data_IF_137023401904
#
_entry.id   IF_137023401904
#
_cell.length_a   1.000
_cell.length_b   1.000
_cell.length_c   1.000
_cell.angle_alpha   90.00
_cell.angle_beta   90.00
_cell.angle_gamma   90.00
#
_symmetry.space_group_name_H-M   'P 1'
#
loop_
_entity.id
_entity.type
_entity.pdbx_description
1 polymer ?
#
# COMPACT_ATOMS: atom_id res chain seq x y z
N UNK A 1 -3.33 50.96 -14.48
CA UNK A 1 -2.68 50.92 -13.06
C UNK A 1 -3.86 50.31 -11.89
N UNK A 2 -4.98 50.50 -12.47
CA UNK A 2 -5.89 49.36 -11.33
C UNK A 2 -5.87 48.25 -11.80
N UNK A 3 -5.66 47.32 -12.92
CA UNK A 3 -5.66 46.28 -13.19
C UNK A 3 -4.22 45.54 -12.85
N UNK A 4 -3.10 46.29 -12.70
CA UNK A 4 -1.77 45.92 -12.42
C UNK A 4 -1.92 45.52 -11.18
N UNK A 5 -2.32 46.46 -10.01
CA UNK A 5 -2.49 46.35 -8.88
C UNK A 5 -3.39 45.25 -8.24
N UNK A 6 -4.35 45.24 -8.84
CA UNK A 6 -5.16 43.60 -8.88
C UNK A 6 -4.72 42.55 -8.80
N UNK A 7 -3.79 42.35 -10.39
CA UNK A 7 -3.06 41.35 -10.25
C UNK A 7 -1.76 40.92 -9.41
N UNK A 8 -0.98 42.07 -9.10
CA UNK A 8 0.04 42.09 -7.91
C UNK A 8 -0.74 41.55 -6.57
N UNK A 9 -2.05 42.27 -6.07
CA UNK A 9 -2.11 41.38 -5.13
C UNK A 9 -2.65 40.04 -4.48
N UNK A 10 -3.32 39.47 -6.26
CA UNK A 10 -4.08 38.51 -6.42
C UNK A 10 -2.14 37.76 -6.40
N UNK A 11 -1.27 37.98 -7.22
CA UNK A 11 -0.38 36.94 -7.01
C UNK A 11 0.36 37.36 -5.29
N UNK A 12 0.35 38.42 -4.29
CA UNK A 12 1.37 38.60 -3.18
C UNK A 12 -0.27 37.88 -2.22
N UNK A 13 -0.81 37.36 -2.45
CA UNK A 13 -1.77 36.34 -2.06
C UNK A 13 -1.70 34.93 -2.10
N UNK A 14 -0.99 34.68 -3.52
CA UNK A 14 -0.86 33.32 -4.27
C UNK A 14 0.76 33.18 -4.19
N UNK A 15 1.53 33.70 -3.65
CA UNK A 15 3.33 33.92 -2.97
C UNK A 15 2.95 33.81 -1.81
N UNK A 16 2.28 34.02 -1.02
CA UNK A 16 2.49 34.38 0.45
C UNK A 16 2.53 32.68 1.07
N UNK A 17 3.35 32.14 0.93
CA UNK A 17 3.72 30.88 1.44
C UNK A 17 3.60 30.87 3.04
N UNK A 18 3.04 30.48 3.86
CA UNK A 18 3.05 30.92 5.21
C UNK A 18 4.44 30.92 5.37
N UNK A 19 4.89 32.21 6.23
CA UNK A 19 6.32 32.49 6.42
C UNK A 19 6.72 31.81 7.92
N UNK A 20 7.39 31.21 7.97
CA UNK A 20 7.55 30.94 9.35
C UNK A 20 8.58 32.22 10.16
N UNK A 21 8.10 32.51 11.82
CA UNK A 21 8.10 33.79 12.24
C UNK A 21 8.65 33.33 13.15
N UNK A 22 9.13 31.94 13.34
CA UNK A 22 9.90 31.24 15.18
C UNK A 22 10.46 30.17 14.74
N UNK A 23 11.54 30.45 15.18
CA UNK A 23 11.97 29.37 15.39
C UNK A 23 13.16 28.97 16.84
N UNK A 24 13.23 27.47 17.30
CA UNK A 24 13.70 26.85 18.66
C UNK A 24 15.08 27.36 18.38
N UNK A 25 15.73 28.16 19.57
CA UNK A 25 16.85 28.61 19.99
C UNK A 25 17.62 27.11 20.35
N UNK A 26 17.05 26.05 21.25
CA UNK A 26 17.22 24.66 20.86
C UNK A 26 16.90 23.84 21.04
N UNK A 27 16.67 22.91 21.70
CA UNK A 27 16.07 21.18 21.51
C UNK A 27 14.96 21.07 21.67
N UNK A 28 14.66 21.73 23.06
CA UNK A 28 13.71 22.03 23.60
C UNK A 28 12.39 22.87 23.50
N UNK A 29 11.21 23.11 24.17
CA UNK A 29 10.18 24.47 23.78
C UNK A 29 10.65 24.93 25.20
N UNK A 30 11.41 24.46 26.18
CA UNK A 30 11.87 25.52 27.45
C UNK A 30 13.29 26.38 26.71
N UNK A 31 13.71 26.04 25.59
CA UNK A 31 15.06 26.71 25.50
C UNK A 31 14.51 28.57 24.72
N UNK A 32 13.46 28.87 24.95
CA UNK A 32 12.98 29.66 23.60
C UNK A 32 12.77 29.85 22.37
N UNK A 33 12.33 30.53 22.00
CA UNK A 33 12.26 30.85 20.17
C UNK A 33 13.07 32.32 19.52
N UNK A 34 13.46 31.97 18.88
CA UNK A 34 14.01 33.12 17.90
C UNK A 34 13.12 33.97 16.94
N UNK A 35 13.00 34.88 16.48
CA UNK A 35 13.48 36.12 17.34
C UNK A 35 12.54 36.53 18.61
N UNK A 36 13.40 37.84 19.42
CA UNK A 36 12.64 37.64 20.67
C UNK A 36 11.16 38.45 19.90
N UNK A 37 9.93 38.22 20.52
CA UNK A 37 8.95 38.33 20.25
C UNK A 37 7.64 37.04 20.32
N UNK A 38 8.42 35.51 20.07
CA UNK A 38 8.04 34.76 20.10
C UNK A 38 7.84 33.48 21.23
N UNK A 39 7.86 34.62 21.87
CA UNK A 39 7.58 33.79 23.76
C UNK A 39 5.91 33.56 23.74
N UNK A 40 4.86 34.03 22.79
CA UNK A 40 3.37 33.91 22.74
C UNK A 40 3.27 33.01 21.79
N UNK A 41 3.51 31.86 22.40
CA UNK A 41 2.72 30.69 21.20
C UNK A 41 1.69 30.94 20.36
N UNK A 42 0.59 31.31 20.79
CA UNK A 42 -0.80 31.59 20.36
C UNK A 42 -0.65 32.12 19.25
N UNK A 43 0.28 33.10 18.58
CA UNK A 43 0.08 33.81 17.87
C UNK A 43 1.07 33.96 16.72
N UNK A 44 1.75 33.03 16.16
CA UNK A 44 3.16 33.02 15.67
C UNK A 44 3.14 31.70 14.79
N UNK A 45 3.66 31.61 13.65
CA UNK A 45 4.07 30.33 13.01
C UNK A 45 5.65 29.46 13.68
N UNK A 46 5.88 28.64 13.76
CA UNK A 46 6.87 27.80 14.67
C UNK A 46 7.48 27.04 13.99
N UNK A 47 8.60 27.15 13.13
CA UNK A 47 8.84 25.96 12.46
C UNK A 47 10.08 25.29 13.29
N UNK A 48 9.78 23.99 12.53
CA UNK A 48 11.03 23.45 13.13
C UNK A 48 11.94 22.41 12.24
N UNK A 49 13.33 22.60 12.29
CA UNK A 49 14.11 22.34 11.38
C UNK A 49 15.29 20.93 11.62
N UNK A 50 14.98 20.78 13.06
CA UNK A 50 15.90 19.50 13.40
C UNK A 50 14.90 18.93 14.82
N UNK A 51 15.37 17.74 15.86
CA UNK A 51 14.74 16.84 16.41
C UNK A 51 14.85 18.14 17.69
N UNK A 52 13.44 17.77 18.30
CA UNK A 52 12.82 19.18 18.72
C UNK A 52 11.91 17.94 20.42
N UNK A 53 11.97 18.87 21.38
CA UNK A 53 11.24 18.10 22.46
C UNK A 53 10.47 19.07 23.32
N UNK A 54 9.05 18.70 22.91
CA UNK A 54 8.21 19.73 24.31
C UNK A 54 8.16 18.95 25.89
N UNK A 55 8.82 19.94 26.39
CA UNK A 55 9.04 20.04 27.43
C UNK A 55 7.98 20.64 28.65
N UNK A 56 7.27 21.54 27.85
CA UNK A 56 5.83 22.61 28.36
C UNK A 56 4.80 22.40 27.95
N UNK A 57 3.50 22.40 28.69
CA UNK A 57 2.44 22.72 28.04
C UNK A 57 2.02 23.59 27.69
N UNK A 58 2.14 23.70 25.93
CA UNK A 58 1.74 25.39 25.27
C UNK A 58 1.09 24.69 24.54
N UNK A 59 0.07 25.62 23.59
CA UNK A 59 -0.26 25.71 22.78
C UNK A 59 -0.11 26.55 21.63
N UNK A 60 0.12 25.83 20.66
CA UNK A 60 0.95 26.21 19.49
C UNK A 60 -0.43 27.27 18.26
N UNK A 61 0.17 27.99 17.68
CA UNK A 61 -1.09 28.51 16.67
C UNK A 61 -0.95 27.77 15.54
N UNK A 62 0.51 27.29 14.98
CA UNK A 62 1.04 27.14 14.04
C UNK A 62 2.36 26.36 14.11
N UNK A 63 2.58 25.13 13.88
CA UNK A 63 3.77 24.41 14.01
C UNK A 63 4.08 23.62 12.60
N UNK A 64 4.98 24.37 11.93
CA UNK A 64 5.42 23.86 10.83
C UNK A 64 6.89 22.86 10.89
N UNK A 65 7.10 21.68 10.05
CA UNK A 65 8.36 21.12 10.06
C UNK A 65 8.61 20.98 8.80
N UNK A 66 10.18 21.73 8.55
CA UNK A 66 10.76 21.95 7.53
C UNK A 66 11.62 20.97 6.79
N UNK A 67 12.06 20.18 7.63
CA UNK A 67 12.59 19.15 7.82
C UNK A 67 12.67 17.48 8.33
N UNK A 68 13.24 16.16 7.77
CA UNK A 68 12.89 15.08 8.25
C UNK A 68 13.64 15.36 10.29
N UNK A 69 12.73 15.04 10.86
CA UNK A 69 13.05 15.11 12.34
C UNK A 69 11.72 14.22 13.32
N UNK A 70 12.67 14.30 14.11
CA UNK A 70 12.09 13.33 15.28
C UNK A 70 11.49 14.56 16.50
N UNK A 71 9.90 14.39 16.74
CA UNK A 71 9.37 15.16 17.72
C UNK A 71 9.17 14.44 19.63
N UNK A 72 9.22 14.23 20.18
CA UNK A 72 9.35 13.93 21.62
C UNK A 72 8.58 14.59 22.37
N UNK A 73 7.81 14.02 23.55
CA UNK A 73 6.78 14.73 24.27
C UNK A 73 6.55 13.72 25.40
N UNK A 74 6.79 14.37 26.96
CA UNK A 74 6.92 13.55 28.05
C UNK A 74 4.77 14.25 28.55
N UNK A 75 4.66 14.79 27.98
CA UNK A 75 3.51 15.72 28.44
C UNK A 75 2.04 15.31 27.52
N UNK A 76 0.81 15.46 28.37
CA UNK A 76 0.02 14.61 27.95
C UNK A 76 -1.00 14.55 26.86
N UNK A 77 -1.28 15.81 26.24
CA UNK A 77 -1.49 16.73 24.91
C UNK A 77 -0.47 17.49 24.22
N UNK A 78 0.33 17.78 23.41
CA UNK A 78 0.66 18.91 22.86
C UNK A 78 -0.82 19.46 21.59
N UNK A 79 -0.72 20.70 22.08
CA UNK A 79 -1.93 21.37 20.96
C UNK A 79 -0.94 22.31 20.09
N UNK A 80 -1.58 22.52 18.95
CA UNK A 80 -1.83 23.24 17.46
C UNK A 80 -2.66 23.55 17.08
N UNK A 81 -2.87 24.66 16.48
CA UNK A 81 -4.23 24.73 15.66
C UNK A 81 -4.46 24.89 14.42
N UNK A 82 -2.98 25.11 13.73
CA UNK A 82 -2.13 24.59 12.40
C UNK A 82 -0.98 23.62 12.42
N UNK A 83 -0.91 22.75 12.07
CA UNK A 83 0.26 22.23 11.69
C UNK A 83 0.23 21.60 10.08
N UNK A 84 1.51 21.91 9.65
CA UNK A 84 2.17 21.94 8.39
C UNK A 84 3.28 21.01 8.39
N UNK A 85 3.54 20.01 7.49
CA UNK A 85 4.43 19.10 7.17
C UNK A 85 4.63 19.66 5.73
N UNK A 86 6.07 20.01 5.29
CA UNK A 86 6.14 20.88 3.86
C UNK A 86 6.45 19.72 3.27
N UNK A 87 6.41 19.44 2.11
CA UNK A 87 7.06 18.71 0.91
C UNK A 87 8.55 17.58 1.46
N UNK A 88 8.50 16.98 1.01
CA UNK A 88 9.59 15.37 1.08
C UNK A 88 10.22 15.54 2.22
N UNK A 89 9.45 15.44 3.92
CA UNK A 89 9.65 15.48 4.89
C UNK A 89 8.98 14.29 5.85
N UNK A 90 10.22 13.71 6.59
CA UNK A 90 9.60 12.44 7.38
C UNK A 90 9.66 13.14 9.24
N UNK A 91 8.42 13.21 9.37
CA UNK A 91 8.54 13.28 10.97
C UNK A 91 8.14 12.42 11.96
N UNK A 92 9.19 11.67 12.40
CA UNK A 92 8.51 10.87 13.62
C UNK A 92 7.77 11.35 14.85
N UNK A 93 6.93 10.86 14.87
CA UNK A 93 6.28 12.04 16.73
C UNK A 93 6.21 10.93 17.46
N UNK A 94 6.29 11.10 18.69
CA UNK A 94 7.09 10.36 20.17
C UNK A 94 6.63 11.05 21.31
N UNK A 95 4.72 11.56 20.87
CA UNK A 95 4.34 12.28 22.13
C UNK A 95 2.92 12.77 21.74
N UNK A 96 1.81 12.43 22.33
CA UNK A 96 0.73 12.94 22.19
C UNK A 96 0.28 14.16 21.91
N UNK A 97 -0.21 14.40 20.70
CA UNK A 97 -0.65 15.78 20.35
C UNK A 97 -2.01 15.75 19.87
N UNK A 98 -2.28 16.90 19.66
CA UNK A 98 -3.64 17.04 19.09
C UNK A 98 -3.38 18.53 18.14
N UNK A 99 -4.13 18.37 16.89
CA UNK A 99 -4.54 19.41 16.17
C UNK A 99 -6.05 20.04 16.04
N UNK A 100 -6.26 21.36 16.08
CA UNK A 100 -7.75 21.64 16.32
C UNK A 100 -8.53 22.26 15.12
N UNK A 101 -7.41 23.00 14.22
CA UNK A 101 -8.03 23.84 13.11
C UNK A 101 -7.89 22.76 11.79
N UNK A 102 -6.47 22.90 11.38
CA UNK A 102 -6.05 22.23 9.95
C UNK A 102 -4.69 21.83 10.43
N UNK A 103 -4.54 20.41 9.45
CA UNK A 103 -3.70 19.65 9.39
C UNK A 103 -3.10 19.84 7.75
N UNK A 104 -2.33 19.94 7.33
CA UNK A 104 -1.69 19.61 6.17
C UNK A 104 -0.43 18.94 5.92
N UNK A 105 -0.49 17.94 5.06
CA UNK A 105 0.67 17.04 4.64
C UNK A 105 0.75 17.44 3.15
N UNK A 106 2.61 17.98 2.89
CA UNK A 106 3.35 18.09 2.09
C UNK A 106 3.04 16.94 1.06
N UNK A 107 3.53 17.00 -0.67
CA UNK A 107 3.73 15.99 -0.87
C UNK A 107 5.07 15.21 -1.29
N UNK A 108 4.90 13.99 -1.08
CA UNK A 108 5.85 12.92 -0.98
C UNK A 108 6.60 12.84 0.93
N UNK A 109 5.36 13.48 1.58
CA UNK A 109 5.60 13.95 2.90
C UNK A 109 4.83 12.63 4.16
N UNK A 110 5.73 12.01 4.98
CA UNK A 110 5.02 11.18 5.95
C UNK A 110 5.02 11.71 7.37
N UNK A 111 4.00 11.52 8.34
CA UNK A 111 4.01 11.28 9.59
C UNK A 111 3.94 9.76 10.11
N UNK A 112 4.63 9.96 11.18
CA UNK A 112 5.23 8.51 11.53
C UNK A 112 4.82 8.47 12.91
N UNK A 113 3.62 7.90 13.57
CA UNK A 113 2.57 8.34 14.75
C UNK A 113 2.73 7.11 15.75
N UNK A 114 3.67 7.43 16.92
CA UNK A 114 3.96 6.49 18.12
C UNK A 114 3.59 6.76 19.42
N UNK A 115 2.15 7.49 19.37
CA UNK A 115 1.49 7.26 20.19
C UNK A 115 -0.03 7.85 20.25
N UNK A 116 -0.62 8.48 21.21
CA UNK A 116 -1.66 9.55 20.92
C UNK A 116 -1.92 10.39 19.85
N UNK A 117 -2.86 10.30 19.04
CA UNK A 117 -2.90 11.53 18.18
C UNK A 117 -4.28 11.79 17.81
N UNK A 118 -4.74 13.05 17.79
CA UNK A 118 -6.15 13.41 17.78
C UNK A 118 -6.46 14.62 16.33
N UNK A 119 -6.84 14.27 15.81
CA UNK A 119 -7.62 15.52 14.64
C UNK A 119 -8.43 16.10 14.61
N UNK A 120 -8.72 17.36 13.95
CA UNK A 120 -9.74 18.25 14.74
C UNK A 120 -10.05 19.56 13.21
N UNK A 121 -10.92 19.83 12.39
CA UNK A 121 -11.22 20.25 11.34
C UNK A 121 -10.45 19.92 9.79
N UNK A 122 -9.75 20.54 8.87
CA UNK A 122 -9.59 20.09 7.87
C UNK A 122 -8.45 19.49 7.97
N UNK A 123 -8.12 18.37 7.30
CA UNK A 123 -7.48 17.79 7.04
C UNK A 123 -6.68 17.82 5.33
N UNK A 124 -5.74 18.00 5.30
CA UNK A 124 -5.47 18.22 3.47
C UNK A 124 -4.06 17.58 2.97
N UNK A 125 -3.95 16.68 1.82
CA UNK A 125 -3.13 16.01 1.43
C UNK A 125 -2.48 17.03 0.12
N UNK A 126 -1.23 16.96 0.14
CA UNK A 126 -0.96 17.51 -0.99
C UNK A 126 -0.59 16.74 -1.82
N UNK A 127 -0.79 16.07 -3.10
CA UNK A 127 -0.75 15.53 -4.06
C UNK A 127 -0.14 13.70 -3.34
N UNK A 128 -2.09 13.50 -2.97
CA UNK A 128 -2.20 12.27 -2.46
C UNK A 128 -2.19 11.11 -3.24
N UNK A 129 -1.88 9.94 -3.07
CA UNK A 129 -1.80 8.65 -4.08
C UNK A 129 -2.37 7.57 -3.40
N UNK A 130 -3.12 6.45 -4.26
CA UNK A 130 -3.78 5.36 -3.98
C UNK A 130 -2.10 4.67 -3.28
N UNK A 131 -2.00 3.50 -2.38
CA UNK A 131 -1.34 2.64 -1.66
C UNK A 131 0.01 3.48 -1.37
N UNK A 132 -0.26 4.46 -0.75
CA UNK A 132 0.67 5.31 -0.20
C UNK A 132 -0.17 6.32 1.33
N UNK A 133 -0.12 5.59 2.06
CA UNK A 133 -0.89 7.00 3.23
C UNK A 133 0.17 7.72 3.65
N UNK A 134 -0.04 8.76 4.03
CA UNK A 134 0.53 9.39 4.61
C UNK A 134 1.15 9.91 6.05
N UNK A 135 -0.38 9.64 6.75
CA UNK A 135 -0.09 8.99 8.18
C UNK A 135 0.03 7.86 8.45
N UNK A 136 1.14 7.46 9.32
CA UNK A 136 1.02 5.89 9.36
C UNK A 136 0.89 6.05 10.94
N UNK A 137 0.48 4.66 11.71
CA UNK A 137 0.74 4.88 13.30
C UNK A 137 0.78 3.38 13.21
N UNK A 138 2.88 3.21 13.63
CA UNK A 138 2.85 1.91 14.05
C UNK A 138 2.63 1.56 15.50
N UNK A 139 2.76 2.86 16.02
CA UNK A 139 2.92 2.20 17.49
C UNK A 139 1.66 3.26 18.25
N UNK A 140 0.66 3.83 17.77
CA UNK A 140 -0.66 4.09 18.74
C UNK A 140 -1.69 3.24 18.55
N UNK A 141 -2.77 3.28 19.52
CA UNK A 141 -4.10 2.26 19.38
C UNK A 141 -4.79 3.17 19.67
N UNK A 142 -4.60 4.78 19.58
CA UNK A 142 -5.35 5.79 19.63
C UNK A 142 -5.36 6.43 18.43
N UNK A 143 -6.27 7.06 17.53
CA UNK A 143 -6.73 7.95 16.56
C UNK A 143 -8.01 8.80 17.08
N UNK A 144 -7.95 10.05 17.09
CA UNK A 144 -8.81 10.41 17.34
C UNK A 144 -9.42 11.69 16.26
N UNK A 145 -10.33 11.33 15.33
CA UNK A 145 -11.20 11.63 14.78
C UNK A 145 -12.12 12.69 15.25
N UNK A 146 -11.92 14.09 15.57
CA UNK A 146 -12.67 15.05 16.51
C UNK A 146 -14.40 15.05 15.62
N UNK A 147 -15.86 14.69 16.58
CA UNK A 147 -17.02 14.83 15.98
C UNK A 147 -18.23 15.23 16.80
N UNK A 148 -18.61 16.26 16.74
CA UNK A 148 -20.19 16.49 17.51
C UNK A 148 -19.44 17.07 18.97
N UNK A 149 -18.37 17.32 18.96
CA UNK A 149 -18.01 18.12 20.45
C UNK A 149 -18.10 19.16 20.53
N UNK A 150 -18.81 20.16 21.57
CA UNK A 150 -18.93 21.13 21.93
C UNK A 150 -18.03 22.50 21.69
N UNK A 151 -18.01 23.31 20.83
CA UNK A 151 -17.11 24.92 20.70
C UNK A 151 -16.01 24.18 20.08
N UNK A 152 -15.69 22.66 19.20
CA UNK A 152 -14.70 22.63 18.67
C UNK A 152 -15.26 21.96 17.04
N UNK A 153 -14.18 22.33 15.86
CA UNK A 153 -14.86 21.74 14.20
C UNK A 153 -14.58 20.42 14.15
N UNK A 154 -15.44 19.93 13.33
CA UNK A 154 -14.93 18.26 13.47
C UNK A 154 -13.79 18.23 12.19
N UNK A 155 -13.67 17.16 12.47
CA UNK A 155 -12.57 16.50 11.42
C UNK A 155 -13.12 16.05 9.91
N UNK A 156 -12.74 17.27 9.20
CA UNK A 156 -12.91 16.86 7.33
C UNK A 156 -11.81 16.39 6.67
N UNK A 157 -11.59 15.60 6.07
CA UNK A 157 -10.82 15.10 4.72
C UNK A 157 -11.40 16.13 3.69
N UNK A 158 -10.41 17.04 3.27
CA UNK A 158 -10.60 17.84 1.51
C UNK A 158 -9.82 17.64 0.57
N UNK A 159 -10.71 17.12 -0.23
CA UNK A 159 -10.25 16.32 -1.55
C UNK A 159 -9.42 18.00 -1.88
N UNK A 160 -8.22 17.72 -2.42
CA UNK A 160 -7.32 18.94 -3.23
C UNK A 160 -7.95 19.04 -4.32
N UNK A 161 -7.54 20.32 -4.56
CA UNK A 161 -8.42 20.57 -6.16
C UNK A 161 -7.65 20.06 -7.16
N UNK A 162 -8.60 19.78 -7.97
CA UNK A 162 -8.62 18.88 -9.38
C UNK A 162 -8.47 16.97 -9.16
N UNK A 163 -7.98 16.96 -7.86
CA UNK A 163 -8.27 15.50 -7.69
C UNK A 163 -9.38 14.39 -7.92
N UNK A 164 -9.80 13.63 -8.55
CA UNK A 164 -10.76 13.04 -8.79
C UNK A 164 -10.63 11.31 -8.66
N UNK A 165 -9.35 11.70 -7.99
CA UNK A 165 -8.94 9.51 -8.01
C UNK A 165 -9.63 9.33 -5.99
N UNK A 166 -9.32 8.09 -5.86
CA UNK A 166 -8.87 7.53 -4.25
C UNK A 166 -7.76 7.66 -4.03
N UNK A 167 -7.43 8.24 -2.51
CA UNK A 167 -6.04 7.88 -2.28
C UNK A 167 -6.31 7.63 -1.22
N UNK A 168 -4.90 7.20 -0.28
CA UNK A 168 -4.92 6.94 1.27
C UNK A 168 -4.28 7.73 1.75
N UNK A 169 -5.61 8.32 3.37
CA UNK A 169 -4.64 8.68 4.50
C UNK A 169 -3.86 8.40 5.12
N UNK A 170 -4.87 7.17 5.97
CA UNK A 170 -4.34 6.41 7.05
C UNK A 170 -3.95 5.36 6.86
N UNK A 171 -2.99 5.10 7.51
CA UNK A 171 -2.30 3.69 7.68
C UNK A 171 -2.08 3.20 9.38
N UNK A 172 -3.27 2.28 9.59
CA UNK A 172 -3.32 1.52 11.52
C UNK A 172 -2.80 0.52 11.60
N UNK A 173 -2.16 0.56 12.60
CA UNK A 173 -1.57 -0.84 13.20
C UNK A 173 -2.35 -1.95 13.63
N UNK A 174 -4.26 -1.44 13.94
CA UNK A 174 -4.74 -2.01 14.38
C UNK A 174 -6.38 -1.93 14.03
N UNK A 175 -7.16 -2.30 13.97
CA UNK A 175 -8.43 -1.93 13.04
C UNK A 175 -9.63 -1.24 14.55
N UNK A 176 -9.01 -1.17 15.94
CA UNK A 176 -9.86 -0.48 17.02
C UNK A 176 -8.99 0.77 17.08
N UNK A 177 -7.73 1.43 16.12
CA UNK A 177 -7.59 2.47 16.23
C UNK A 177 -8.55 4.02 16.56
N UNK A 178 -9.49 3.92 16.05
CA UNK A 178 -10.73 4.80 16.07
C UNK A 178 -11.99 4.57 16.75
N UNK A 179 -11.54 3.46 17.91
CA UNK A 179 -12.67 2.71 19.12
C UNK A 179 -12.01 3.46 20.56
N UNK A 180 -11.70 4.35 20.33
CA UNK A 180 -11.03 5.14 21.49
C UNK A 180 -12.25 5.57 22.92
N UNK A 181 -12.97 5.90 22.45
CA UNK A 181 -14.63 6.02 23.28
C UNK A 181 -15.45 6.01 22.88
N UNK A 182 -16.15 4.31 22.96
CA UNK A 182 -17.26 4.08 22.32
C UNK A 182 -18.49 4.74 22.89
N UNK A 183 -18.29 5.97 24.29
CA UNK A 183 -19.95 6.40 24.94
C UNK A 183 -19.96 7.38 24.72
N UNK A 184 -19.01 8.43 23.83
CA UNK A 184 -19.30 9.57 24.04
C UNK A 184 -19.34 10.66 22.84
N UNK A 185 -20.09 9.43 21.74
CA UNK A 185 -20.65 10.08 20.17
C UNK A 185 -19.52 11.43 20.12
N UNK A 186 -18.06 11.37 19.94
CA UNK A 186 -17.52 12.49 20.74
C UNK A 186 -16.16 12.49 19.02
N UNK A 187 -16.10 11.26 18.81
CA UNK A 187 -15.65 11.17 17.66
C UNK A 187 -16.04 10.26 16.51
N UNK A 188 -15.02 10.00 15.40
CA UNK A 188 -15.81 9.14 14.23
C UNK A 188 -15.10 7.82 14.63
N UNK A 189 -15.90 6.87 14.50
CA UNK A 189 -15.56 5.30 15.32
C UNK A 189 -15.93 4.37 13.90
N UNK A 190 -14.94 3.49 13.97
CA UNK A 190 -14.67 2.39 13.28
C UNK A 190 -16.25 2.03 12.46
N UNK A 191 -17.19 1.64 13.28
CA UNK A 191 -18.49 1.31 12.58
C UNK A 191 -19.45 2.10 11.89
N UNK A 192 -18.85 3.55 11.93
CA UNK A 192 -19.44 4.28 11.39
C UNK A 192 -18.97 4.38 9.66
N UNK A 193 -18.06 3.77 9.07
CA UNK A 193 -17.30 3.51 8.08
C UNK A 193 -18.47 2.78 7.05
N UNK A 194 -18.58 3.20 5.86
CA UNK A 194 -18.14 3.90 4.71
C UNK A 194 -18.81 5.45 5.63
N UNK A 195 -17.59 6.75 5.72
CA UNK A 195 -18.39 8.17 6.62
C UNK A 195 -18.42 8.92 5.53
N UNK A 196 -19.41 10.16 5.18
CA UNK A 196 -19.66 11.06 4.40
C UNK A 196 -18.81 11.87 4.75
N UNK A 197 -17.84 12.36 3.94
CA UNK A 197 -17.29 13.78 4.63
C UNK A 197 -17.90 14.63 3.58
N UNK A 198 -17.59 16.31 3.56
CA UNK A 198 -18.45 17.48 2.89
C UNK A 198 -17.62 17.01 1.36
N UNK A 199 -16.19 16.77 0.75
CA UNK A 199 -16.18 16.41 -0.41
C UNK A 199 -15.70 15.09 -1.17
N UNK A 200 -16.10 14.00 0.25
CA UNK A 200 -16.44 12.87 -0.51
C UNK A 200 -16.41 11.29 0.99
N UNK A 201 -15.87 10.23 0.52
CA UNK A 201 -16.70 9.15 1.60
C UNK A 201 -14.80 9.06 1.73
N UNK A 202 -15.11 8.35 3.49
CA UNK A 202 -13.82 7.42 3.90
C UNK A 202 -14.61 6.46 3.66
N UNK A 203 -13.62 5.63 3.55
CA UNK A 203 -13.61 4.21 3.53
C UNK A 203 -12.61 3.51 4.43
N UNK A 204 -12.77 2.40 5.76
CA UNK A 204 -12.13 1.77 5.93
C UNK A 204 -12.23 -0.01 5.93
N UNK A 205 -10.41 -0.26 5.46
CA UNK A 205 -10.53 -1.18 4.55
C UNK A 205 -8.74 -2.04 5.34
N UNK A 206 -9.11 -3.16 4.54
CA UNK A 206 -7.97 -4.20 4.82
C UNK A 206 -7.97 -4.55 6.51
N UNK A 207 -9.03 -5.09 6.95
CA UNK A 207 -9.41 -4.97 8.57
C UNK A 207 -10.27 -3.41 9.35
N UNK A 208 -10.22 -3.16 8.79
CA UNK A 208 -10.42 -1.89 9.26
C UNK A 208 -8.50 -0.90 9.40
N UNK A 209 -7.77 -1.46 8.80
CA UNK A 209 -6.54 -0.42 9.05
C UNK A 209 -5.97 0.42 8.20
N UNK A 210 -6.98 0.45 6.97
CA UNK A 210 -6.12 1.54 6.01
C UNK A 210 -7.54 2.75 5.99
N UNK A 211 -7.30 3.75 6.00
CA UNK A 211 -8.13 4.91 5.60
C UNK A 211 -8.37 5.26 4.20
N UNK A 212 -9.09 4.89 3.46
CA UNK A 212 -9.20 5.68 1.98
C UNK A 212 -10.43 6.57 1.87
N UNK A 213 -9.43 7.33 1.00
CA UNK A 213 -10.73 8.47 0.64
C UNK A 213 -10.42 8.47 -0.60
N UNK A 214 -12.19 8.98 -1.49
CA UNK A 214 -12.88 8.85 -2.21
C UNK A 214 -13.61 10.27 -2.91
N UNK A 215 -13.58 11.00 -3.82
CA UNK A 215 -13.56 11.88 -4.05
C UNK A 215 -15.36 12.08 -4.33
N UNK A 216 -16.42 12.94 -4.18
CA UNK A 216 -17.55 12.85 -4.62
C UNK A 216 -17.91 11.95 -5.95
N UNK A 217 -18.63 11.05 -6.33
CA UNK A 217 -18.49 10.52 -7.75
C UNK A 217 -17.70 9.81 -8.22
N UNK A 218 -16.74 8.84 -6.97
CA UNK A 218 -15.58 8.70 -7.39
C UNK A 218 -15.76 7.17 -6.82
N UNK A 219 -16.12 5.60 -7.34
CA UNK A 219 -15.85 4.42 -6.96
C UNK A 219 -14.97 4.18 -5.93
N UNK A 220 -15.08 3.27 -4.85
CA UNK A 220 -13.81 2.78 -4.10
C UNK A 220 -13.05 1.80 -5.11
N UNK A 221 -12.07 2.01 -4.77
CA UNK A 221 -10.38 1.35 -5.52
C UNK A 221 -10.58 0.47 -4.50
N UNK A 222 -10.70 -1.15 -5.18
CA UNK A 222 -10.25 -2.35 -3.84
C UNK A 222 -9.29 -2.94 -4.16
N UNK A 223 -8.28 -2.60 -4.29
CA UNK A 223 -6.81 -2.60 -4.39
C UNK A 223 -5.92 -2.32 -3.32
N UNK A 224 -5.53 -2.91 -3.05
CA UNK A 224 -4.52 -2.42 -1.60
C UNK A 224 -2.84 -2.88 -2.04
N UNK A 225 -2.24 -2.49 -1.81
CA UNK A 225 -0.53 -3.13 -2.30
C UNK A 225 0.27 -2.79 -1.11
N UNK A 226 0.86 -4.68 -0.60
CA UNK A 226 1.35 -4.78 0.42
C UNK A 226 2.93 -4.78 -0.05
N UNK A 227 3.74 -4.57 0.50
CA UNK A 227 5.42 -5.46 0.70
C UNK A 227 5.42 -5.85 1.46
N UNK A 228 5.73 -7.03 1.08
CA UNK A 228 6.85 -8.28 2.27
C UNK A 228 8.54 -7.96 2.86
N UNK A 229 8.55 -7.26 3.43
CA UNK A 229 10.36 -7.29 3.89
C UNK A 229 10.88 -7.59 4.52
N UNK A 230 10.19 -8.96 5.08
CA UNK A 230 10.51 -10.09 5.90
C UNK A 230 10.75 -10.88 4.88
N UNK A 231 11.71 -12.08 5.50
CA UNK A 231 11.60 -13.70 5.03
C UNK A 231 10.52 -14.19 5.60
N UNK A 232 9.77 -14.16 6.71
CA UNK A 232 8.29 -14.54 7.32
C UNK A 232 7.25 -13.88 6.81
N UNK A 233 6.00 -14.50 6.77
CA UNK A 233 5.08 -14.03 6.16
C UNK A 233 4.42 -14.26 7.71
N UNK A 234 3.48 -12.81 8.20
CA UNK A 234 2.89 -13.18 9.91
C UNK A 234 1.70 -12.46 9.81
N UNK A 235 0.73 -13.07 9.67
CA UNK A 235 -0.47 -12.24 10.22
C UNK A 235 -0.84 -11.36 11.66
N UNK A 236 0.36 -10.68 11.75
CA UNK A 236 0.05 -10.37 13.79
C UNK A 236 -0.07 -8.81 13.52
N UNK A 237 -0.97 -8.95 14.26
CA UNK A 237 -1.47 -7.01 14.47
C UNK A 237 0.31 -6.72 15.15
N UNK A 238 0.29 -5.56 14.38
CA UNK A 238 1.74 -4.82 14.94
C UNK A 238 1.48 -4.03 16.40
N UNK A 239 2.72 -5.28 16.80
CA UNK A 239 2.68 -4.59 18.40
C UNK A 239 3.71 -3.82 18.54
N UNK A 240 2.96 -2.59 19.10
CA UNK A 240 4.21 -1.04 19.54
C UNK A 240 5.61 -1.44 19.56
N UNK A 241 5.85 -2.31 20.60
CA UNK A 241 7.31 -2.39 20.83
C UNK A 241 8.67 -3.55 20.00
N UNK A 242 8.10 -4.16 19.10
CA UNK A 242 8.74 -5.58 18.54
C UNK A 242 9.30 -4.60 16.75
N UNK A 243 10.58 -4.59 16.65
CA UNK A 243 11.28 -4.21 15.45
C UNK A 243 11.79 -5.83 15.69
N UNK A 244 12.06 -6.32 14.10
CA UNK A 244 11.33 -5.50 12.95
C UNK A 244 9.71 -5.87 12.35
N UNK A 245 9.63 -4.74 11.32
CA UNK A 245 8.10 -4.57 10.90
C UNK A 245 8.23 -5.74 9.43
N UNK A 246 7.02 -6.68 9.62
CA UNK A 246 7.19 -7.76 8.30
C UNK A 246 6.50 -7.12 7.37
N UNK A 247 5.52 -6.39 7.33
CA UNK A 247 5.58 -4.81 6.19
C UNK A 247 5.99 -3.88 5.75
N UNK A 248 5.86 -2.99 4.80
CA UNK A 248 6.36 -1.84 4.43
C UNK A 248 5.14 -0.59 5.10
N UNK A 249 3.44 -1.65 5.23
CA UNK A 249 2.63 -1.13 6.22
C UNK A 249 2.36 -1.26 6.92
N UNK A 250 1.76 -0.82 8.25
CA UNK A 250 1.04 -1.73 9.72
C UNK A 250 -0.38 -1.79 9.16
N UNK A 251 -0.87 -1.46 7.78
CA UNK A 251 -2.15 -2.30 7.49
C UNK A 251 -2.28 -3.70 7.03
N UNK A 252 -1.16 -3.75 7.01
CA UNK A 252 -0.88 -5.09 5.66
C UNK A 252 -0.45 -5.77 6.72
N UNK A 253 -0.63 -7.44 6.46
CA UNK A 253 -1.23 -8.10 4.69
C UNK A 253 -2.73 -7.56 4.92
N UNK A 254 -3.37 -7.75 3.68
CA UNK A 254 -4.39 -6.97 3.10
C UNK A 254 -5.50 -8.71 2.77
N UNK A 255 -4.87 -9.72 3.22
CA UNK A 255 -5.58 -10.86 2.66
C UNK A 255 -6.58 -11.07 3.66
N UNK A 256 -6.73 -10.85 4.64
CA UNK A 256 -7.58 -11.20 5.97
C UNK A 256 -8.87 -10.36 5.19
N UNK A 257 -9.19 -9.45 4.48
CA UNK A 257 -10.20 -9.06 3.59
C UNK A 257 -10.49 -9.02 2.14
N UNK A 258 -11.28 -10.49 2.50
CA UNK A 258 -11.61 -11.12 1.24
C UNK A 258 -12.66 -10.31 0.23
N UNK A 259 -12.99 -8.94 0.21
CA UNK A 259 -13.63 -7.87 -0.73
C UNK A 259 -12.74 -7.21 -1.33
N UNK A 260 -11.12 -7.10 -1.02
CA UNK A 260 -9.96 -6.52 -1.39
C UNK A 260 -9.26 -7.25 -2.34
N UNK A 261 -8.60 -6.88 -3.41
CA UNK A 261 -7.66 -7.23 -4.26
C UNK A 261 -5.89 -7.00 -3.16
N UNK A 262 -5.70 -7.68 -2.83
CA UNK A 262 -4.36 -7.43 -2.23
C UNK A 262 -3.50 -8.19 -3.21
N UNK A 263 -2.74 -7.22 -3.48
CA UNK A 263 -1.33 -6.91 -4.06
C UNK A 263 -0.01 -7.26 -3.54
N UNK A 264 0.57 -8.23 -3.62
CA UNK A 264 1.96 -8.67 -2.71
C UNK A 264 3.25 -8.36 -3.23
N UNK A 265 3.87 -7.56 -3.09
CA UNK A 265 5.49 -7.01 -3.51
C UNK A 265 5.94 -7.82 -2.40
N UNK A 266 7.55 -8.56 -3.44
CA UNK A 266 8.56 -9.11 -2.58
C UNK A 266 9.57 -8.00 -2.53
N UNK A 267 10.17 -8.17 -1.20
CA UNK A 267 11.17 -6.97 -1.07
C UNK A 267 12.34 -7.34 -2.36
N UNK A 268 13.03 -6.96 -2.55
CA UNK A 268 14.05 -6.83 -3.99
C UNK A 268 15.92 -7.45 -3.31
N UNK A 269 15.78 -7.30 -1.87
CA UNK A 269 17.15 -7.80 -1.23
C UNK A 269 17.15 -9.55 -0.46
N UNK A 270 15.66 -10.05 -0.57
CA UNK A 270 15.43 -10.85 0.05
C UNK A 270 15.02 -12.26 -1.11
N UNK A 271 15.96 -13.30 -0.96
CA UNK A 271 15.94 -14.39 -2.16
C UNK A 271 15.24 -15.38 -1.83
N UNK A 272 14.10 -15.93 -0.46
CA UNK A 272 13.47 -16.87 -0.47
C UNK A 272 12.39 -16.40 0.83
N UNK A 273 11.19 -16.44 0.76
CA UNK A 273 10.04 -16.44 1.67
C UNK A 273 9.09 -17.76 2.24
N UNK A 274 8.90 -17.89 3.24
CA UNK A 274 7.96 -18.32 4.21
C UNK A 274 6.62 -18.22 4.31
N UNK A 275 6.06 -18.52 3.93
CA UNK A 275 4.14 -18.18 3.68
C UNK A 275 3.30 -19.04 5.26
N UNK A 276 4.19 -19.77 6.07
CA UNK A 276 3.42 -20.36 7.27
C UNK A 276 2.29 -21.06 6.64
N UNK A 277 1.77 -21.27 5.57
CA UNK A 277 0.38 -21.95 5.34
C UNK A 277 -0.81 -20.80 5.31
N UNK A 278 -0.67 -19.64 5.25
CA UNK A 278 -1.02 -18.76 5.27
C UNK A 278 -2.18 -18.97 3.63
N UNK A 279 -3.64 -18.29 4.03
CA UNK A 279 -4.88 -18.54 3.03
C UNK A 279 -4.31 -17.24 2.76
N UNK A 280 -4.24 -17.11 0.66
CA UNK A 280 -4.18 -16.29 -0.41
C UNK A 280 -5.09 -16.52 -1.59
N UNK A 281 -6.35 -16.50 -1.14
CA UNK A 281 -7.29 -16.93 -2.08
C UNK A 281 -7.64 -15.30 -2.70
N UNK A 282 -7.35 -14.32 -1.94
CA UNK A 282 -7.71 -12.61 -2.87
C UNK A 282 -6.35 -12.20 -2.73
N UNK A 283 -5.01 -12.57 -3.24
CA UNK A 283 -3.75 -12.52 -2.72
C UNK A 283 -3.03 -12.46 -4.57
N UNK A 284 -2.63 -11.71 -5.00
CA UNK A 284 -1.76 -11.29 -6.28
C UNK A 284 -0.35 -10.60 -5.81
N UNK A 285 0.48 -11.83 -5.71
CA UNK A 285 1.69 -11.77 -5.82
C UNK A 285 2.59 -11.68 -7.08
N UNK A 286 3.12 -10.68 -6.66
CA UNK A 286 4.24 -10.14 -7.81
C UNK A 286 5.82 -10.60 -7.70
N UNK A 287 5.74 -11.70 -8.84
CA UNK A 287 7.35 -12.28 -8.62
C UNK A 287 8.84 -11.65 -9.97
N UNK A 288 9.16 -10.31 -9.32
CA UNK A 288 10.09 -9.44 -10.58
C UNK A 288 11.94 -9.88 -10.55
N UNK A 289 12.14 -11.10 -10.00
CA UNK A 289 13.34 -11.92 -9.25
C UNK A 289 13.47 -12.94 -9.25
N UNK A 290 14.59 -13.55 -9.05
CA UNK A 290 14.74 -15.46 -8.85
C UNK A 290 14.23 -15.41 -7.05
N UNK A 291 13.46 -16.18 -6.72
CA UNK A 291 13.03 -16.25 -5.32
C UNK A 291 12.55 -17.78 -5.12
N UNK A 292 12.69 -17.77 -4.30
CA UNK A 292 12.05 -19.16 -3.67
C UNK A 292 10.63 -18.92 -2.14
N UNK A 293 9.59 -19.78 -2.76
CA UNK A 293 8.65 -19.30 -1.71
C UNK A 293 8.06 -20.52 -1.19
N UNK A 294 8.17 -20.50 0.09
CA UNK A 294 7.81 -22.01 0.85
C UNK A 294 6.52 -21.70 1.16
N UNK A 295 5.90 -23.19 1.47
CA UNK A 295 4.51 -23.28 2.44
C UNK A 295 3.52 -22.04 2.02
N UNK A 296 3.56 -22.14 0.77
CA UNK A 296 2.56 -21.31 -0.26
C UNK A 296 1.02 -21.59 -0.12
N UNK A 297 -0.25 -21.37 -0.04
CA UNK A 297 -1.31 -21.99 0.33
C UNK A 297 -2.31 -20.77 -0.71
N UNK A 298 -3.04 -21.36 -2.25
CA UNK A 298 -4.14 -21.04 -2.22
C UNK A 298 -3.71 -19.35 -2.88
N UNK A 299 -2.93 -18.84 -3.41
CA UNK A 299 -2.59 -18.02 -4.09
C UNK A 299 -3.57 -17.48 -5.19
N UNK A 300 -4.11 -16.06 -5.57
CA UNK A 300 -4.98 -16.36 -6.25
C UNK A 300 -4.83 -16.31 -7.93
N UNK A 301 -3.40 -15.01 -7.66
CA UNK A 301 -2.72 -15.40 -8.45
C UNK A 301 -1.53 -14.67 -8.62
N UNK A 302 -0.20 -14.90 -9.15
CA UNK A 302 0.79 -15.00 -9.21
C UNK A 302 1.21 -14.42 -10.99
N UNK A 303 2.23 -12.92 -11.03
CA UNK A 303 3.08 -12.73 -11.92
C UNK A 303 4.06 -12.67 -11.75
N UNK A 304 4.61 -13.32 -12.67
CA UNK A 304 6.14 -13.54 -12.43
C UNK A 304 6.63 -12.82 -13.98
N UNK A 305 7.75 -12.18 -13.86
CA UNK A 305 8.76 -11.23 -14.98
C UNK A 305 9.26 -12.54 -16.16
N UNK A 306 9.25 -12.19 -17.07
CA UNK A 306 9.83 -13.40 -17.74
C UNK A 306 11.47 -13.26 -17.51
N UNK A 307 12.01 -14.39 -18.01
CA UNK A 307 13.86 -14.80 -17.74
C UNK A 307 13.62 -14.96 -15.93
N UNK A 308 12.94 -14.62 -14.98
CA UNK A 308 12.88 -14.92 -13.76
C UNK A 308 12.60 -16.54 -13.29
N UNK A 309 13.27 -16.91 -12.69
CA UNK A 309 12.82 -18.26 -11.81
C UNK A 309 12.52 -18.20 -10.61
N UNK A 310 11.20 -18.69 -10.61
CA UNK A 310 10.39 -18.88 -9.12
C UNK A 310 10.73 -20.45 -8.87
N UNK A 311 11.04 -20.70 -7.65
CA UNK A 311 11.01 -21.72 -6.33
C UNK A 311 10.04 -22.03 -5.53
N UNK A 312 8.77 -22.90 -5.69
CA UNK A 312 8.39 -22.51 -4.77
C UNK A 312 7.60 -24.30 -4.37
N UNK A 313 7.07 -24.49 -3.06
CA UNK A 313 6.31 -25.37 -2.77
C UNK A 313 5.00 -25.20 -2.14
N UNK A 314 4.43 -25.99 -1.84
CA UNK A 314 3.07 -25.60 -1.39
C UNK A 314 1.82 -25.55 -2.36
N UNK A 315 0.39 -25.55 -1.63
CA UNK A 315 -1.18 -25.60 -2.35
C UNK A 315 -1.22 -24.75 -3.50
N UNK A 316 -1.04 -25.21 -4.80
CA UNK A 316 -1.57 -24.19 -5.68
C UNK A 316 -2.78 -24.25 -6.94
N UNK A 317 -3.69 -25.19 -5.88
CA UNK A 317 -5.29 -25.20 -6.19
C UNK A 317 -5.97 -23.93 -7.02
N UNK A 318 -6.14 -24.00 -8.09
CA UNK A 318 -6.94 -22.88 -8.76
C UNK A 318 -6.15 -21.59 -8.79
N UNK A 319 -4.99 -21.57 -8.58
CA UNK A 319 -4.10 -20.61 -8.58
C UNK A 319 -3.61 -20.43 -10.34
N UNK A 320 -3.51 -18.80 -11.05
CA UNK A 320 -2.84 -18.68 -12.07
C UNK A 320 -1.56 -18.01 -11.94
N UNK A 321 -0.47 -18.36 -12.88
CA UNK A 321 0.17 -18.07 -13.18
C UNK A 321 0.66 -17.25 -14.27
N UNK A 322 0.98 -16.11 -14.23
CA UNK A 322 0.51 -14.82 -15.34
C UNK A 322 2.44 -14.54 -16.03
N UNK A 323 2.64 -14.45 -17.13
CA UNK A 323 3.57 -14.77 -17.87
C UNK A 323 3.27 -13.46 -19.07
N UNK A 324 4.66 -13.05 -19.69
CA UNK A 324 3.93 -12.04 -21.02
C UNK A 324 3.85 -12.95 -22.37
N UNK A 325 3.73 -14.27 -22.23
CA UNK A 325 2.88 -14.77 -23.07
C UNK A 325 1.39 -15.43 -22.82
N UNK A 326 1.71 -15.26 -21.80
CA UNK A 326 -0.19 -16.07 -21.24
C UNK A 326 -0.17 -16.10 -19.70
N UNK A 327 -1.29 -17.15 -19.77
CA UNK A 327 -1.60 -17.62 -18.16
C UNK A 327 -0.80 -19.13 -18.04
N UNK A 328 -0.98 -19.93 -17.29
CA UNK A 328 -0.70 -20.81 -16.66
C UNK A 328 -1.91 -21.37 -15.66
N UNK A 329 -2.69 -21.65 -15.37
CA UNK A 329 -3.88 -22.07 -14.50
C UNK A 329 -4.03 -23.55 -14.07
N UNK A 330 -3.61 -23.73 -13.07
CA UNK A 330 -3.92 -25.12 -11.66
C UNK A 330 -4.68 -25.42 -11.76
N UNK A 331 -4.66 -26.35 -12.08
CA UNK A 331 -6.32 -27.56 -11.66
C UNK A 331 -6.47 -27.57 -9.87
N UNK A 332 -8.19 -27.93 -9.76
CA UNK A 332 -8.58 -27.60 -8.32
C UNK A 332 -8.09 -28.65 -7.89
N UNK A 333 -7.53 -30.17 -8.50
CA UNK A 333 -7.32 -30.97 -8.17
C UNK A 333 -5.58 -31.29 -7.94
N UNK A 334 -5.29 -29.99 -8.05
CA UNK A 334 -3.46 -29.51 -8.07
C UNK A 334 -3.20 -30.35 -6.51
N UNK A 335 -2.10 -31.37 -6.51
CA UNK A 335 -1.77 -32.42 -5.38
C UNK A 335 -0.95 -31.01 -4.57
N UNK A 336 -1.34 -30.93 -3.40
CA UNK A 336 0.23 -30.02 -2.60
C UNK A 336 1.58 -30.72 -3.39
N UNK A 337 2.36 -29.58 -3.21
CA UNK A 337 3.57 -29.71 -3.24
C UNK A 337 4.67 -29.66 -2.68
N UNK A 338 5.03 -30.73 -2.14
CA UNK A 338 5.78 -31.19 -0.58
C UNK A 338 7.46 -31.07 -0.84
N UNK A 339 7.74 -30.21 -2.18
CA UNK A 339 9.96 -30.43 -2.38
C UNK A 339 9.70 -28.92 -3.40
N UNK A 340 10.41 -28.50 -3.51
CA UNK A 340 10.16 -27.10 -4.16
C UNK A 340 10.37 -27.63 -5.57
N UNK A 341 9.20 -26.83 -6.19
CA UNK A 341 8.71 -27.00 -7.75
C UNK A 341 9.77 -25.72 -8.38
N UNK A 342 10.59 -25.60 -9.54
CA UNK A 342 11.05 -24.31 -10.04
C UNK A 342 10.24 -24.18 -11.36
N UNK A 343 9.61 -23.06 -12.06
CA UNK A 343 9.28 -22.64 -13.22
C UNK A 343 9.76 -21.15 -13.44
N UNK A 344 10.00 -21.24 -14.94
CA UNK A 344 10.96 -20.55 -15.61
C UNK A 344 9.94 -20.29 -17.06
N UNK A 345 9.85 -19.18 -17.34
CA UNK A 345 9.56 -18.53 -18.52
C UNK A 345 11.01 -17.79 -19.38
N UNK A 346 11.52 -18.66 -20.65
CA UNK A 346 12.89 -17.65 -21.37
C UNK A 346 12.35 -17.32 -22.59
N UNK A 347 12.77 -16.25 -22.44
CA UNK A 347 12.06 -15.47 -23.51
C UNK A 347 13.30 -15.16 -25.12
N UNK A 348 14.62 -15.97 -24.55
CA UNK A 348 15.56 -16.12 -25.86
C UNK A 348 15.11 -17.46 -26.65
N UNK A 349 14.37 -18.38 -25.97
CA UNK A 349 14.09 -19.83 -26.75
C UNK A 349 12.38 -19.51 -26.73
N UNK A 350 11.42 -18.67 -26.09
CA UNK A 350 10.45 -19.00 -25.86
C UNK A 350 9.53 -20.32 -25.08
N UNK A 351 10.96 -20.70 -24.20
CA UNK A 351 10.49 -21.76 -23.42
C UNK A 351 10.09 -21.60 -22.06
N UNK A 352 8.79 -22.00 -21.91
CA UNK A 352 8.57 -22.68 -20.49
C UNK A 352 8.51 -23.88 -20.11
N UNK A 353 9.85 -23.70 -18.42
CA UNK A 353 10.30 -25.00 -18.14
C UNK A 353 9.53 -25.26 -16.68
N UNK A 354 9.22 -26.00 -16.80
CA UNK A 354 8.41 -26.75 -15.15
C UNK A 354 9.10 -27.92 -14.96
N UNK A 355 9.89 -27.93 -13.44
CA UNK A 355 10.84 -29.57 -13.21
C UNK A 355 9.70 -30.07 -12.65
N UNK A 356 8.72 -30.23 -12.16
CA UNK A 356 7.44 -31.11 -11.61
C UNK A 356 6.62 -31.46 -12.39
N UNK A 357 5.93 -32.69 -11.60
CA UNK A 357 4.76 -32.61 -12.35
C UNK A 357 3.80 -32.25 -11.31
N UNK A 358 3.11 -31.10 -12.93
CA UNK A 358 1.79 -30.39 -12.38
C UNK A 358 1.00 -30.82 -13.09
N UNK A 359 -0.68 -30.47 -12.60
CA UNK A 359 -1.88 -30.38 -13.41
C UNK A 359 -2.20 -29.27 -13.74
N UNK A 360 -2.49 -28.27 -15.09
CA UNK A 360 -2.48 -27.20 -15.52
C UNK A 360 -3.03 -27.35 -17.05
N UNK A 361 -3.65 -25.81 -16.90
CA UNK A 361 -4.36 -25.49 -18.75
C UNK A 361 -3.11 -24.25 -18.68
N UNK A 362 -2.85 -24.19 -20.30
CA UNK A 362 -2.34 -22.99 -20.90
C UNK A 362 -2.72 -22.27 -21.90
N UNK A 363 -2.89 -20.77 -21.11
CA UNK A 363 -3.59 -20.14 -22.45
C UNK A 363 -3.01 -18.92 -22.98
N UNK A 364 -2.08 -18.68 -23.85
CA UNK A 364 -1.86 -17.22 -24.76
C UNK A 364 -2.68 -16.38 -24.98
N UNK A 365 -2.32 -15.59 -24.46
CA UNK A 365 -2.35 -13.88 -25.03
C UNK A 365 -1.94 -13.15 -25.46
N UNK A 366 -1.28 -13.72 -26.36
CA UNK A 366 -0.25 -13.21 -27.71
C UNK A 366 0.12 -14.62 -28.70
N UNK A 367 0.13 -13.83 -29.99
CA UNK A 367 0.20 -14.88 -31.39
C UNK A 367 1.69 -15.24 -30.69
N UNK A 368 2.21 -16.19 -30.96
CA UNK A 368 3.42 -16.21 -31.43
C UNK A 368 3.83 -17.68 -32.63
N UNK A 369 4.77 -17.69 -32.96
CA UNK A 369 5.08 -18.40 -34.35
C UNK A 369 5.45 -19.86 -33.76
N UNK A 370 6.60 -19.62 -33.01
CA UNK A 370 6.92 -21.29 -32.07
C UNK A 370 7.02 -21.45 -30.47
N UNK A 371 6.77 -22.00 -29.88
CA UNK A 371 6.91 -21.77 -28.69
C UNK A 371 7.18 -23.01 -27.67
N UNK A 372 7.60 -23.48 -26.61
CA UNK A 372 8.26 -24.61 -25.97
C UNK A 372 8.07 -24.43 -24.48
N UNK A 373 7.03 -26.12 -24.58
CA UNK A 373 7.07 -26.32 -23.09
C UNK A 373 7.66 -27.56 -22.91
N UNK A 374 8.73 -27.30 -21.82
CA UNK A 374 9.42 -28.47 -21.30
C UNK A 374 9.12 -28.56 -19.85
N UNK A 375 8.31 -30.06 -20.19
CA UNK A 375 7.46 -30.38 -18.68
C UNK A 375 7.44 -31.89 -18.64
N UNK A 376 7.08 -32.24 -17.24
CA UNK A 376 6.65 -34.01 -16.99
C UNK A 376 5.02 -34.00 -16.63
N UNK A 377 4.61 -32.78 -16.74
CA UNK A 377 3.28 -32.32 -16.09
C UNK A 377 2.32 -33.13 -17.33
N UNK A 378 0.73 -33.16 -17.04
CA UNK A 378 -0.67 -33.03 -17.28
C UNK A 378 -1.29 -31.38 -17.71
N UNK A 379 -1.27 -31.34 -19.24
CA UNK A 379 -1.68 -30.15 -19.70
C UNK A 379 -3.28 -30.58 -19.98
N UNK A 380 -3.91 -30.13 -19.55
CA UNK A 380 -5.41 -30.66 -19.35
C UNK A 380 -5.99 -29.25 -20.14
N UNK A 381 -5.73 -28.56 -20.76
CA UNK A 381 -6.12 -27.50 -21.98
C UNK A 381 -5.00 -26.93 -22.36
N UNK A 382 -4.95 -26.88 -23.75
CA UNK A 382 -3.73 -26.01 -24.62
C UNK A 382 -4.59 -24.92 -25.35
N UNK A 383 -4.81 -23.51 -25.41
CA UNK A 383 -5.36 -22.95 -26.15
C UNK A 383 -4.57 -22.30 -27.13
N UNK A 384 -4.47 -22.59 -28.41
CA UNK A 384 -3.65 -22.37 -29.45
C UNK A 384 -4.31 -21.11 -30.74
N UNK A 385 -3.25 -19.98 -30.92
CA UNK A 385 -3.64 -19.44 -32.13
C UNK A 385 -4.00 -20.12 -33.58
N UNK A 386 -3.62 -19.49 -34.06
CA UNK A 386 -4.40 -19.95 -35.97
C UNK A 386 -2.10 -19.71 -35.96
N UNK A 387 -1.99 -20.12 -36.79
CA UNK A 387 -0.65 -20.27 -37.48
C UNK A 387 0.42 -20.34 -36.46
N UNK A 388 0.42 -21.47 -35.30
CA UNK A 388 1.50 -21.34 -34.12
C UNK A 388 1.75 -23.12 -34.16
N UNK A 389 3.19 -23.20 -33.92
CA UNK A 389 3.60 -24.17 -33.53
C UNK A 389 3.89 -24.48 -32.01
N UNK A 390 3.71 -25.72 -31.62
CA UNK A 390 4.09 -25.86 -29.71
C UNK A 390 4.91 -27.08 -29.69
N UNK A 391 6.12 -27.12 -29.37
CA UNK A 391 6.68 -28.13 -28.94
C UNK A 391 6.61 -28.08 -27.51
N UNK A 392 6.48 -29.56 -26.95
CA UNK A 392 5.95 -30.06 -25.86
C UNK A 392 7.30 -31.39 -25.85
N UNK A 393 8.00 -30.74 -24.99
CA UNK A 393 9.15 -31.79 -24.70
C UNK A 393 8.88 -32.29 -23.38
N UNK A 394 9.33 -33.52 -23.10
CA UNK A 394 9.54 -34.72 -21.59
C UNK A 394 8.58 -35.42 -21.89
N UNK A 395 7.70 -36.18 -20.64
CA UNK A 395 6.74 -37.33 -20.59
C UNK A 395 5.92 -36.28 -20.05
N UNK A 396 4.72 -35.06 -20.86
CA UNK A 396 3.56 -34.66 -21.07
C UNK A 396 2.73 -34.82 -21.40
N UNK A 397 1.71 -35.12 -20.59
CA UNK A 397 0.62 -35.35 -20.89
C UNK A 397 -0.28 -34.24 -21.43
N UNK A 398 -0.76 -35.29 -22.32
CA UNK A 398 -1.74 -33.33 -23.16
C UNK A 398 -2.93 -34.13 -23.49
N UNK A 399 -4.56 -33.55 -22.66
CA UNK A 399 -5.57 -33.86 -23.02
C UNK A 399 -6.31 -33.66 -23.55
N UNK A 400 -6.28 -32.23 -23.90
CA UNK A 400 -6.98 -31.31 -24.91
C UNK A 400 -6.86 -29.99 -25.74
N UNK A 401 -6.84 -29.94 -26.28
CA UNK A 401 -6.60 -28.91 -27.79
C UNK A 401 -7.37 -27.47 -27.98
N UNK A 402 -7.55 -26.48 -27.63
CA UNK A 402 -8.52 -25.49 -27.68
C UNK A 402 -8.14 -24.63 -29.08
N UNK A 403 -8.75 -24.37 -30.15
CA UNK A 403 -8.20 -23.33 -31.04
C UNK A 403 -8.88 -22.22 -30.92
N UNK A 404 -8.45 -20.90 -31.06
CA UNK A 404 -8.62 -19.62 -30.62
C UNK A 404 -8.62 -18.92 -31.57
N UNK A 405 -9.85 -18.54 -32.47
CA UNK A 405 -9.57 -17.35 -33.12
C UNK A 405 -9.01 -18.29 -34.68
N UNK A 406 -9.84 -19.38 -35.11
CA UNK A 406 -9.25 -19.82 -36.39
C UNK A 406 -9.72 -19.64 -37.35
N UNK A 407 -9.65 -18.78 -38.76
CA UNK A 407 -10.43 -19.08 -39.86
C UNK A 407 -10.26 -20.63 -40.36
N UNK A 408 -11.19 -20.77 -41.58
CA UNK A 408 -11.06 -21.87 -42.34
C UNK A 408 -10.16 -22.35 -42.90
N UNK A 409 -9.17 -21.46 -42.98
CA UNK A 409 -7.81 -21.98 -43.67
C UNK A 409 -6.60 -22.22 -42.28
N UNK A 410 -6.86 -21.63 -41.36
CA UNK A 410 -5.96 -21.80 -40.10
C UNK A 410 -5.05 -22.96 -39.82
N UNK A 411 -3.86 -23.04 -39.75
CA UNK A 411 -3.19 -24.36 -39.44
C UNK A 411 -2.41 -24.03 -38.00
N UNK A 412 -2.21 -24.73 -37.32
CA UNK A 412 -1.76 -24.87 -35.86
C UNK A 412 -0.64 -26.35 -35.65
N UNK A 413 0.32 -26.84 -35.24
CA UNK A 413 0.93 -27.47 -35.04
C UNK A 413 1.60 -27.61 -33.50
N UNK A 414 0.91 -29.14 -32.79
CA UNK A 414 1.48 -29.80 -31.63
C UNK A 414 2.48 -30.95 -31.84
N UNK A 415 3.74 -30.29 -31.56
CA UNK A 415 4.73 -31.34 -31.68
C UNK A 415 5.06 -31.98 -30.46
N UNK A 416 4.54 -33.32 -29.91
CA UNK A 416 4.68 -33.94 -28.61
C UNK A 416 6.33 -35.12 -29.11
N UNK A 417 7.32 -34.68 -28.18
CA UNK A 417 8.59 -35.64 -27.64
C UNK A 417 8.57 -36.38 -26.62
N UNK A 418 8.02 -37.75 -26.76
CA UNK A 418 8.28 -38.53 -25.98
C UNK A 418 9.15 -39.18 -24.90
N UNK A 419 10.60 -38.50 -25.36
CA UNK A 419 11.72 -38.71 -24.32
C UNK A 419 12.18 -40.28 -24.76
N UNK A 420 11.59 -41.12 -25.19
CA UNK A 420 12.26 -42.35 -25.67
C UNK A 420 13.60 -42.15 -26.35
N UNK A 421 14.70 -41.90 -25.90
CA UNK A 421 16.39 -41.94 -26.79
C UNK A 421 16.79 -43.34 -25.71
#
# INVERSE_FOLDING_TARGET
MAVALYICLYLIELTSGQECQCYPIGTKSSDMFSPAGCENTTTHSYCLENDFYYDTDSTYNETIIQKTLTINSTKSFKLSNYFRLVDNVVLTQNGAFHVVNKTTIGANSQLLVNTFYSLAGDFQLENPQLNRPQIILWNSSYLHLNRNITNRVDFQIKNPIGNTKCFDAFSLNNGNNLNINEVDNNCILSTMFPYKFDDGTGYLISSQRLLRFCPNGTNLANTVTCTLIKRLYTDANYSPNYSPQTFDYPHCPCNSDKTLNCELKLFGQISSFEFNTKSLDNTHIFVEKNVSLANLKYPKKITIADDVNLNFYGRMSNTVFYYSFGEIKFDANQIPFTTPCSVKFDTSTNTFSCNKDMIFSVNFTKKFETFVINSLSEITSLNLFSNSTVFILGKTKLNNIVPMYFGEFDKSYVIMNDGTS
#
